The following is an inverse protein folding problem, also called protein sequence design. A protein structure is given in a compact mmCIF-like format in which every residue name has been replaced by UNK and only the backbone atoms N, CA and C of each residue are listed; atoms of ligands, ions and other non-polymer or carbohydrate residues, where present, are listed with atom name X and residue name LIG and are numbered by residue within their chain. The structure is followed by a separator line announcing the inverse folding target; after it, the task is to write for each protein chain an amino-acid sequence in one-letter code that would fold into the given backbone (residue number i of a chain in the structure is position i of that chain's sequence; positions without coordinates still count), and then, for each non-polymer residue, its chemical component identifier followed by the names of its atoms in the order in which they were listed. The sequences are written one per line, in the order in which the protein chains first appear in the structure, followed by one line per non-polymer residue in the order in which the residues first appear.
data_IF_922425789129
#
_entry.id   IF_922425789129
#
_cell.length_a   1.000
_cell.length_b   1.000
_cell.length_c   1.000
_cell.angle_alpha   90.00
_cell.angle_beta   90.00
_cell.angle_gamma   90.00
#
_symmetry.space_group_name_H-M   'P 1'
#
loop_
_entity.id
_entity.type
_entity.pdbx_description
1 polymer ?
#
# COMPACT_ATOMS: atom_id res chain seq x y z
N UNK A 1 -18.78 8.87 13.90
CA UNK A 1 -17.29 8.59 13.11
C UNK A 1 -16.12 7.67 14.40
N UNK A 2 -16.13 8.83 15.70
CA UNK A 2 -14.88 8.29 16.40
C UNK A 2 -15.28 7.55 17.45
N UNK A 3 -16.25 6.76 17.62
CA UNK A 3 -16.80 5.61 18.38
C UNK A 3 -16.53 4.47 17.24
N UNK A 4 -17.12 4.45 15.98
CA UNK A 4 -17.16 3.57 14.68
C UNK A 4 -15.61 3.63 14.54
N UNK A 5 -14.45 4.53 14.73
CA UNK A 5 -13.12 4.43 14.52
C UNK A 5 -12.28 3.46 15.25
N UNK A 6 -12.84 3.88 17.09
CA UNK A 6 -12.08 3.17 17.89
C UNK A 6 -12.36 1.10 17.86
N UNK A 7 -13.98 1.24 17.76
CA UNK A 7 -14.21 0.10 17.27
C UNK A 7 -13.44 -1.22 15.91
N UNK A 8 -13.58 -0.10 14.76
CA UNK A 8 -13.07 -0.55 13.48
C UNK A 8 -11.47 -1.03 13.98
N UNK A 9 -10.19 0.12 14.72
CA UNK A 9 -9.48 -0.09 14.68
C UNK A 9 -9.01 -1.13 16.20
N UNK A 10 -9.82 -1.66 17.12
CA UNK A 10 -10.30 -2.82 18.01
C UNK A 10 -10.12 -3.86 17.25
N UNK A 11 -10.97 -3.75 16.35
CA UNK A 11 -11.11 -5.11 15.51
C UNK A 11 -10.50 -5.66 14.80
N UNK A 12 -9.54 -4.71 14.27
CA UNK A 12 -8.49 -4.68 13.03
C UNK A 12 -7.53 -5.60 14.09
N UNK A 13 -7.19 -5.02 15.29
CA UNK A 13 -5.82 -5.33 15.81
C UNK A 13 -6.22 -6.54 16.48
N UNK A 14 -7.06 -6.73 16.82
CA UNK A 14 -7.40 -8.88 17.57
C UNK A 14 -7.30 -9.23 16.50
N UNK A 15 -8.00 -8.99 15.14
CA UNK A 15 -7.79 -10.15 14.32
C UNK A 15 -6.53 -9.98 13.51
N UNK A 16 -5.68 -9.25 13.76
CA UNK A 16 -4.34 -9.29 13.59
C UNK A 16 -3.34 -9.82 14.73
N UNK A 17 -3.64 -9.62 15.87
CA UNK A 17 -3.03 -10.59 16.91
C UNK A 17 -3.09 -11.72 16.49
N UNK A 18 -4.78 -12.49 16.95
CA UNK A 18 -4.66 -13.72 16.23
C UNK A 18 -4.23 -14.16 14.93
N UNK A 19 -4.10 -13.26 13.98
CA UNK A 19 -3.88 -14.19 12.67
C UNK A 19 -2.35 -13.96 11.99
N UNK A 20 -1.66 -13.31 12.55
CA UNK A 20 -0.26 -13.03 12.27
C UNK A 20 0.47 -14.00 13.14
N UNK A 21 0.98 -14.97 14.02
CA UNK A 21 1.89 -16.32 14.67
C UNK A 21 1.55 -17.23 13.59
N UNK A 22 0.11 -17.56 12.65
CA UNK A 22 -0.61 -18.97 12.14
C UNK A 22 -0.16 -18.41 10.71
N UNK A 23 -0.22 -17.08 10.16
CA UNK A 23 0.30 -16.80 8.48
C UNK A 23 2.05 -16.86 8.59
N UNK A 24 2.52 -16.21 9.31
CA UNK A 24 3.70 -16.83 9.88
C UNK A 24 4.52 -17.79 9.81
N UNK A 25 3.68 -18.37 10.53
CA UNK A 25 4.15 -20.22 10.52
C UNK A 25 3.98 -21.12 9.45
N UNK A 26 2.93 -20.50 8.77
CA UNK A 26 2.21 -21.18 7.68
C UNK A 26 3.11 -21.01 6.25
N UNK A 27 3.69 -19.47 6.28
CA UNK A 27 4.35 -19.05 5.02
C UNK A 27 6.06 -19.71 5.72
N UNK A 28 6.25 -19.66 6.18
CA UNK A 28 7.83 -20.34 6.49
C UNK A 28 8.23 -21.82 6.73
N UNK A 29 6.98 -22.70 7.04
CA UNK A 29 6.87 -23.66 6.07
C UNK A 29 6.26 -24.52 5.02
N UNK A 30 6.02 -23.14 4.16
CA UNK A 30 5.58 -23.54 2.75
C UNK A 30 6.47 -22.88 1.88
N UNK A 31 7.84 -22.49 2.55
CA UNK A 31 8.97 -21.82 1.86
C UNK A 31 8.94 -20.69 1.04
N UNK A 32 7.49 -19.90 1.31
CA UNK A 32 7.08 -18.12 0.14
C UNK A 32 8.16 -17.53 1.88
N UNK A 33 9.37 -18.05 1.04
CA UNK A 33 10.63 -16.76 2.03
C UNK A 33 11.52 -15.97 0.77
N UNK A 34 11.82 -14.70 1.44
CA UNK A 34 12.93 -13.97 0.45
C UNK A 34 14.23 -13.67 1.45
N UNK A 35 15.25 -13.32 1.04
CA UNK A 35 16.23 -12.71 1.82
C UNK A 35 16.31 -11.38 1.86
N UNK A 36 16.12 -10.73 3.00
CA UNK A 36 16.15 -9.54 3.62
C UNK A 36 17.64 -9.01 3.20
N UNK A 37 17.70 -7.30 3.57
CA UNK A 37 18.62 -6.94 3.65
C UNK A 37 20.15 -7.56 3.99
N UNK A 38 19.99 -8.07 4.81
CA UNK A 38 21.02 -8.67 5.61
C UNK A 38 21.44 -9.75 5.05
N UNK A 39 20.62 -10.52 3.96
CA UNK A 39 20.99 -11.85 3.45
C UNK A 39 20.18 -12.80 4.14
N UNK A 40 19.57 -12.66 5.25
CA UNK A 40 18.92 -13.86 6.09
C UNK A 40 17.37 -14.35 5.51
N UNK A 41 16.80 -15.48 5.47
CA UNK A 41 15.76 -15.96 4.81
C UNK A 41 14.74 -15.55 5.92
N UNK A 42 13.57 -14.93 5.42
CA UNK A 42 12.34 -14.52 6.30
C UNK A 42 10.69 -14.41 5.37
N UNK A 43 10.36 -15.00 5.65
CA UNK A 43 8.84 -14.81 5.29
C UNK A 43 8.69 -13.67 4.55
N UNK A 44 8.05 -13.75 3.25
CA UNK A 44 7.51 -13.28 2.47
C UNK A 44 5.88 -12.80 2.17
N UNK A 45 5.27 -11.88 1.68
CA UNK A 45 3.77 -12.22 1.35
C UNK A 45 2.90 -11.98 2.70
N UNK A 46 3.37 -11.35 3.66
CA UNK A 46 2.82 -10.93 4.98
C UNK A 46 2.11 -10.16 4.53
N UNK A 47 1.68 -9.00 3.84
CA UNK A 47 0.62 -8.37 3.21
C UNK A 47 -0.86 -9.11 3.04
N UNK A 48 -0.95 -10.43 2.63
CA UNK A 48 -1.87 -11.10 2.83
C UNK A 48 -2.78 -11.13 4.21
N UNK A 49 -2.04 -11.07 5.70
CA UNK A 49 -2.48 -10.59 6.61
C UNK A 49 -3.48 -9.37 6.60
N UNK A 50 -2.87 -8.26 6.00
CA UNK A 50 -3.81 -7.24 5.93
C UNK A 50 -4.72 -7.90 4.83
N UNK A 51 -4.47 -8.51 3.82
CA UNK A 51 -6.05 -8.40 3.00
C UNK A 51 -7.46 -9.07 3.97
N UNK A 52 -6.69 -10.56 4.41
CA UNK A 52 -7.80 -11.08 5.22
C UNK A 52 -8.46 -10.18 6.43
N UNK A 53 -7.61 -9.32 7.25
CA UNK A 53 -8.02 -8.64 8.35
C UNK A 53 -9.10 -8.04 7.69
N UNK A 54 -8.23 -6.85 6.59
CA UNK A 54 -9.30 -6.02 6.11
C UNK A 54 -10.48 -6.16 5.45
N UNK A 55 -10.73 -7.79 4.88
CA UNK A 55 -12.20 -8.01 4.07
C UNK A 55 -13.02 -8.17 5.42
N UNK A 56 -12.61 -8.91 6.66
CA UNK A 56 -13.13 -9.19 7.41
C UNK A 56 -13.70 -7.96 8.26
N UNK A 57 -13.36 -6.70 8.59
CA UNK A 57 -13.11 -5.34 8.92
C UNK A 57 -14.09 -5.04 7.80
N UNK A 58 -14.10 -5.14 6.47
CA UNK A 58 -14.64 -4.15 5.55
C UNK A 58 -16.36 -4.54 5.29
N UNK A 59 -16.44 -5.85 6.01
CA UNK A 59 -17.86 -6.77 5.62
C UNK A 59 -18.60 -6.52 6.93
N UNK A 60 -17.78 -5.80 8.55
CA UNK A 60 -18.23 -5.53 9.50
C UNK A 60 -18.71 -4.15 9.42
N UNK A 61 -17.84 -3.07 8.68
CA UNK A 61 -18.19 -2.06 8.11
C UNK A 61 -19.59 -1.49 6.89
N UNK A 62 -19.71 -2.80 5.87
CA UNK A 62 -20.92 -2.84 5.00
C UNK A 62 -22.33 -3.31 6.23
N UNK A 63 -22.11 -3.81 7.55
CA UNK A 63 -23.10 -4.18 8.13
C UNK A 63 -23.68 -2.73 8.65
N UNK A 64 -22.80 -1.68 9.19
CA UNK A 64 -22.93 -0.47 9.73
C UNK A 64 -23.40 0.31 8.79
N UNK A 65 -22.93 0.62 7.52
CA UNK A 65 -22.73 1.89 6.31
C UNK A 65 -23.40 1.16 5.10
N UNK A 66 -24.37 0.76 4.90
CA UNK A 66 -25.43 -0.53 4.36
C UNK A 66 -25.30 -0.13 3.41
N UNK A 67 -25.48 0.91 2.37
CA UNK A 67 -25.55 1.60 1.52
C UNK A 67 -24.43 2.64 0.83
N UNK A 68 -23.15 2.46 1.54
CA UNK A 68 -21.90 3.44 0.94
C UNK A 68 -21.04 2.30 -0.23
N UNK A 69 -21.64 2.91 -1.30
CA UNK A 69 -20.99 1.80 -2.73
C UNK A 69 -19.27 2.34 -2.66
N UNK A 70 -18.69 3.43 -1.72
CA UNK A 70 -17.43 3.70 -1.84
C UNK A 70 -16.76 1.96 -1.21
N UNK A 71 -17.30 1.50 0.11
CA UNK A 71 -17.09 0.41 0.66
C UNK A 71 -17.13 -0.43 -0.52
N UNK A 72 -17.40 -0.71 -1.24
CA UNK A 72 -17.83 -2.01 -2.33
C UNK A 72 -16.48 -1.79 -3.57
N UNK A 73 -16.54 -0.40 -4.05
CA UNK A 73 -15.72 0.06 -5.06
C UNK A 73 -14.44 -0.47 -4.30
N UNK A 74 -13.82 0.27 -3.14
CA UNK A 74 -12.88 -0.11 -2.34
C UNK A 74 -12.46 -1.42 -1.87
N UNK A 75 -13.31 -2.20 -1.66
CA UNK A 75 -13.28 -3.86 -1.12
C UNK A 75 -13.11 -4.79 -2.77
N UNK A 76 -13.29 -4.60 -3.60
CA UNK A 76 -12.85 -5.13 -5.14
C UNK A 76 -11.45 -4.56 -5.53
N UNK A 77 -11.45 -3.52 -5.38
CA UNK A 77 -9.91 -2.58 -6.38
C UNK A 77 -9.35 -3.03 -4.95
N UNK A 78 -9.08 -3.29 -3.38
CA UNK A 78 -8.11 -3.81 -2.44
C UNK A 78 -7.87 -5.37 -2.75
N UNK A 79 -9.04 -5.83 -3.00
CA UNK A 79 -8.23 -7.45 -3.34
C UNK A 79 -7.71 -7.75 -4.34
N UNK A 80 -7.68 -6.99 -5.83
CA UNK A 80 -7.77 -7.31 -7.25
C UNK A 80 -5.90 -6.76 -6.87
N UNK A 81 -5.90 -5.09 -6.15
CA UNK A 81 -4.50 -4.97 -6.14
C UNK A 81 -3.55 -5.91 -5.27
N UNK A 82 -4.32 -6.01 -4.05
CA UNK A 82 -3.56 -7.20 -3.18
C UNK A 82 -3.19 -8.82 -4.03
N UNK A 83 -4.04 -9.34 -5.17
CA UNK A 83 -3.90 -10.66 -5.50
C UNK A 83 -2.71 -10.22 -6.81
N UNK A 84 -2.59 -9.02 -7.22
CA UNK A 84 -1.27 -9.07 -8.16
C UNK A 84 -0.49 -8.78 -7.80
N UNK A 85 -0.46 -7.83 -5.92
CA UNK A 85 0.91 -7.67 -5.69
C UNK A 85 1.34 -9.62 -4.97
N UNK A 86 0.57 -10.56 -4.96
CA UNK A 86 0.99 -11.57 -4.51
C UNK A 86 1.70 -12.38 -6.01
N UNK A 87 0.73 -12.01 -6.49
CA UNK A 87 1.42 -12.36 -8.10
C UNK A 87 3.16 -12.31 -8.43
N UNK A 88 3.17 -10.90 -7.76
CA UNK A 88 4.54 -10.58 -8.25
C UNK A 88 5.25 -10.88 -7.25
N UNK A 89 4.91 -10.74 -6.00
CA UNK A 89 5.91 -11.53 -4.52
C UNK A 89 6.48 -13.12 -4.79
N UNK A 90 5.30 -13.90 -5.56
CA UNK A 90 5.32 -15.20 -5.65
C UNK A 90 6.11 -15.69 -6.73
N UNK A 91 6.23 -14.72 -8.32
CA UNK A 91 6.21 -15.42 -9.75
C UNK A 91 7.39 -14.16 -10.09
N UNK A 92 7.48 -13.04 -9.56
CA UNK A 92 8.16 -11.84 -9.75
C UNK A 92 9.78 -12.20 -10.30
N UNK A 93 10.40 -11.70 -11.43
CA UNK A 93 11.55 -12.14 -11.70
C UNK A 93 12.15 -10.79 -11.24
N UNK A 94 13.22 -11.19 -10.31
CA UNK A 94 13.73 -10.04 -9.41
C UNK A 94 15.41 -9.30 -10.66
N UNK A 95 15.26 -10.01 -11.64
CA UNK A 95 16.03 -9.54 -12.46
C UNK A 95 16.25 -8.60 -13.69
N UNK A 96 14.93 -8.73 -13.90
CA UNK A 96 14.29 -7.23 -14.44
C UNK A 96 13.75 -6.05 -13.92
N UNK A 97 14.47 -5.08 -13.91
CA UNK A 97 13.67 -3.89 -12.72
C UNK A 97 13.76 -2.31 -13.78
N UNK A 98 12.68 -1.69 -13.44
CA UNK A 98 12.49 -0.30 -13.65
C UNK A 98 11.72 -0.51 -15.11
N UNK A 99 11.34 0.36 -15.29
CA UNK A 99 10.12 0.83 -16.02
C UNK A 99 10.48 0.28 -17.47
N UNK A 100 12.08 0.78 -18.31
CA UNK A 100 12.46 0.45 -19.25
C UNK A 100 13.05 -1.18 -19.70
N UNK A 101 13.12 -1.70 -18.46
CA UNK A 101 13.56 -3.47 -18.51
C UNK A 101 11.81 -4.06 -18.80
N UNK A 102 11.12 -3.57 -17.95
CA UNK A 102 9.68 -4.19 -18.57
C UNK A 102 9.30 -3.78 -19.94
N UNK A 103 9.03 -2.49 -20.37
CA UNK A 103 9.31 -2.16 -21.69
C UNK A 103 10.28 -3.33 -22.76
N UNK A 104 11.09 -2.89 -22.26
CA UNK A 104 12.18 -4.12 -23.18
C UNK A 104 11.82 -5.51 -23.30
N UNK A 105 11.60 -6.24 -22.22
CA UNK A 105 11.05 -7.44 -21.60
C UNK A 105 9.88 -7.60 -22.76
N UNK A 106 8.77 -6.39 -22.95
CA UNK A 106 7.60 -6.57 -23.96
C UNK A 106 8.02 -6.43 -24.89
N UNK A 107 8.80 -5.91 -25.29
CA UNK A 107 9.65 -6.15 -27.07
C UNK A 107 10.13 -6.95 -27.32
N UNK A 108 10.39 -7.78 -26.90
CA UNK A 108 10.31 -9.49 -26.76
C UNK A 108 9.44 -10.28 -26.61
N UNK A 109 8.24 -10.06 -26.45
CA UNK A 109 7.30 -10.49 -26.22
C UNK A 109 7.29 -11.26 -25.08
N UNK A 110 7.74 -10.92 -23.58
CA UNK A 110 8.02 -11.63 -22.31
C UNK A 110 6.92 -10.46 -21.61
N UNK A 111 5.75 -10.95 -21.17
CA UNK A 111 5.03 -9.79 -20.21
C UNK A 111 5.61 -10.46 -18.60
N UNK A 112 6.57 -8.74 -18.24
CA UNK A 112 6.38 -9.61 -16.61
C UNK A 112 5.52 -9.24 -15.89
N UNK A 113 5.46 -9.61 -14.84
CA UNK A 113 4.84 -9.32 -13.69
C UNK A 113 4.66 -7.69 -12.80
N UNK A 114 5.76 -7.17 -13.18
CA UNK A 114 5.82 -6.06 -13.00
C UNK A 114 4.98 -5.11 -14.25
N UNK A 115 5.12 -5.65 -15.41
CA UNK A 115 4.30 -4.06 -16.39
C UNK A 115 2.82 -5.33 -16.09
N UNK A 116 2.18 -6.35 -15.64
CA UNK A 116 1.15 -6.61 -15.17
C UNK A 116 0.29 -6.27 -14.37
N UNK A 117 1.24 -5.85 -13.35
CA UNK A 117 1.08 -5.01 -11.58
C UNK A 117 0.24 -2.95 -12.20
N UNK A 118 1.67 -2.76 -13.41
CA UNK A 118 1.46 -1.80 -13.78
C UNK A 118 0.06 -1.71 -14.23
N UNK A 119 -0.39 -2.31 -15.43
CA UNK A 119 -1.53 -2.33 -16.07
C UNK A 119 -2.79 -2.12 -15.32
N UNK A 120 -2.41 -4.24 -14.55
CA UNK A 120 -4.14 -3.57 -13.45
C UNK A 120 -4.22 -2.78 -12.74
N UNK A 121 -3.10 -2.08 -12.03
CA UNK A 121 -2.78 -0.89 -11.00
C UNK A 121 -3.59 0.46 -11.73
N UNK A 122 -3.41 0.34 -13.20
CA UNK A 122 -4.14 1.61 -13.73
C UNK A 122 -5.30 1.26 -14.14
N UNK A 123 -5.88 0.00 -14.52
CA UNK A 123 -7.11 0.07 -14.39
C UNK A 123 -8.25 -0.29 -12.92
N UNK A 124 -7.48 -0.61 -12.07
CA UNK A 124 -7.73 -0.40 -11.20
C UNK A 124 -8.39 1.54 -10.47
N UNK A 125 -7.18 2.35 -11.09
CA UNK A 125 -7.14 3.71 -10.73
C UNK A 125 -8.31 3.92 -11.35
N UNK A 126 -8.52 3.69 -12.69
CA UNK A 126 -9.69 3.87 -13.70
C UNK A 126 -11.42 3.74 -13.23
N UNK A 127 -11.04 2.44 -12.75
CA UNK A 127 -12.18 1.55 -12.13
C UNK A 127 -12.89 2.88 -11.03
N UNK A 128 -11.88 2.92 -10.24
CA UNK A 128 -12.08 3.88 -9.09
C UNK A 128 -12.33 5.47 -9.56
N UNK A 129 -11.66 5.86 -9.98
CA UNK A 129 -11.83 7.20 -10.87
C UNK A 129 -13.27 7.53 -11.44
N UNK A 130 -13.42 6.73 -12.48
CA UNK A 130 -15.07 6.04 -13.03
C UNK A 130 -16.25 6.70 -11.80
N UNK A 131 -16.26 5.94 -10.22
CA UNK A 131 -17.06 6.08 -9.24
C UNK A 131 -17.25 7.57 -8.78
N UNK A 132 -16.19 7.79 -8.37
CA UNK A 132 -16.01 8.53 -7.10
C UNK A 132 -15.64 10.38 -7.68
N UNK A 133 -15.38 9.94 -8.93
CA UNK A 133 -14.85 11.51 -9.75
C UNK A 133 -16.18 12.08 -10.17
N UNK A 134 -16.36 13.51 -9.69
CA UNK A 134 -16.70 15.08 -10.39
C UNK A 134 -17.37 14.89 -11.76
N UNK A 135 -15.96 15.16 -12.32
CA UNK A 135 -16.04 15.14 -13.56
C UNK A 135 -14.81 15.17 -14.35
N UNK A 136 -14.77 14.62 -15.37
CA UNK A 136 -13.66 14.07 -16.43
C UNK A 136 -12.70 14.52 -15.89
N UNK A 137 -12.13 15.91 -15.80
CA UNK A 137 -10.96 15.84 -15.43
C UNK A 137 -10.27 15.28 -14.05
N UNK A 138 -11.49 15.88 -12.96
CA UNK A 138 -11.23 14.96 -11.72
C UNK A 138 -10.71 13.49 -11.39
N UNK A 139 -11.76 13.18 -12.78
CA UNK A 139 -11.48 11.40 -12.82
C UNK A 139 -10.03 11.17 -13.82
N UNK A 140 -9.56 11.95 -14.63
CA UNK A 140 -8.06 11.88 -15.16
C UNK A 140 -7.45 11.76 -14.11
N UNK A 141 -7.26 13.56 -13.19
CA UNK A 141 -6.25 13.38 -12.04
C UNK A 141 -6.89 12.42 -10.82
N UNK A 142 -7.84 11.89 -10.59
CA UNK A 142 -7.77 10.58 -9.72
C UNK A 142 -7.18 9.46 -9.97
N UNK A 143 -6.96 9.23 -11.33
CA UNK A 143 -6.41 7.69 -11.91
C UNK A 143 -4.75 7.87 -12.37
N UNK A 144 -4.43 9.32 -12.34
CA UNK A 144 -2.87 9.06 -11.89
C UNK A 144 -2.80 9.25 -10.48
N UNK A 145 -3.24 9.93 -10.02
CA UNK A 145 -3.19 9.97 -8.20
C UNK A 145 -2.78 8.71 -7.50
N UNK A 146 -3.82 8.15 -7.80
CA UNK A 146 -4.43 6.21 -7.25
C UNK A 146 -2.83 5.85 -7.70
N UNK A 147 -2.89 5.55 -8.72
CA UNK A 147 -1.29 4.64 -9.57
C UNK A 147 -0.48 5.34 -8.80
N UNK A 148 0.07 6.56 -8.80
CA UNK A 148 1.00 7.12 -7.98
C UNK A 148 1.23 6.72 -7.00
N UNK A 149 0.30 6.87 -5.87
CA UNK A 149 0.27 6.61 -4.53
C UNK A 149 0.70 4.97 -4.14
N UNK A 150 0.34 4.42 -5.21
CA UNK A 150 0.33 2.72 -5.33
C UNK A 150 1.86 2.39 -5.40
N UNK A 151 2.22 3.01 -6.45
CA UNK A 151 4.08 3.23 -6.40
C UNK A 151 4.94 3.91 -6.06
N UNK A 152 4.29 4.75 -5.03
CA UNK A 152 5.15 5.87 -4.43
C UNK A 152 5.40 4.83 -2.86
N UNK A 153 4.22 4.23 -2.04
CA UNK A 153 4.42 3.28 -1.14
C UNK A 153 5.33 2.09 -1.47
N UNK A 154 5.08 1.63 -2.81
CA UNK A 154 6.10 0.25 -3.46
C UNK A 154 7.30 1.00 -3.47
N UNK A 155 7.53 2.08 -3.60
CA UNK A 155 9.21 2.45 -4.07
C UNK A 155 9.85 2.43 -2.26
N UNK A 156 8.97 2.39 -1.16
CA UNK A 156 9.43 3.28 0.21
C UNK A 156 9.76 1.51 0.95
N UNK A 157 9.12 -0.06 -0.57
CA UNK A 157 9.46 -0.85 0.65
C UNK A 157 10.78 -1.86 0.15
N UNK A 158 11.92 -1.08 0.27
CA UNK A 158 13.10 -1.74 -0.06
C UNK A 158 13.98 -1.70 1.48
N UNK A 159 13.80 -1.84 2.59
CA UNK A 159 14.17 -1.85 3.74
C UNK A 159 13.20 -1.89 4.83
N UNK A 160 13.36 -2.42 5.97
CA UNK A 160 12.03 -2.63 6.98
C UNK A 160 11.42 -1.45 7.82
N UNK A 161 10.27 -1.07 7.20
CA UNK A 161 9.71 -0.31 8.22
C UNK A 161 9.38 1.00 6.91
N UNK A 162 10.34 0.93 6.44
CA UNK A 162 10.23 2.76 5.71
C UNK A 162 8.50 2.48 4.78
N UNK A 163 8.00 1.70 4.15
CA UNK A 163 6.47 1.87 3.70
C UNK A 163 5.33 1.96 4.94
N UNK A 164 5.59 1.10 6.00
CA UNK A 164 4.47 1.75 6.91
C UNK A 164 4.81 3.27 7.75
N UNK A 165 6.03 3.73 8.02
CA UNK A 165 5.98 4.85 8.78
C UNK A 165 5.68 5.84 7.17
N UNK A 166 6.00 5.54 6.01
CA UNK A 166 5.34 6.91 4.94
C UNK A 166 4.00 6.40 4.96
N UNK A 167 3.07 5.16 5.40
CA UNK A 167 1.94 5.03 5.34
C UNK A 167 1.49 5.63 6.83
N UNK A 168 2.16 5.83 7.68
CA UNK A 168 1.39 6.10 8.85
C UNK A 168 1.50 8.04 9.33
N UNK A 169 2.62 8.42 8.26
CA UNK A 169 2.67 9.59 8.16
C UNK A 169 1.88 10.38 7.35
N UNK A 170 1.55 9.78 6.21
CA UNK A 170 0.79 10.48 4.96
C UNK A 170 -0.60 10.11 5.50
N UNK A 171 -1.01 9.35 6.30
CA UNK A 171 -2.43 8.67 6.37
C UNK A 171 -2.48 9.77 7.97
N UNK A 172 -2.08 10.36 8.85
CA UNK A 172 -1.73 11.09 9.78
C UNK A 172 -2.14 12.18 9.70
N UNK A 173 -1.49 12.57 8.41
CA UNK A 173 -1.62 13.88 7.62
C UNK A 173 -3.05 14.36 7.63
N UNK A 174 -3.55 13.23 6.62
CA UNK A 174 -4.38 13.47 5.85
C UNK A 174 -5.74 13.33 6.64
N UNK A 175 -5.74 12.46 7.95
CA UNK A 175 -6.45 12.52 8.92
C UNK A 175 -6.72 13.79 9.80
N UNK A 176 -5.93 14.83 10.02
CA UNK A 176 -5.55 15.82 10.64
C UNK A 176 -6.37 17.14 9.58
N UNK A 177 -5.90 16.78 8.37
CA UNK A 177 -6.26 18.42 7.69
C UNK A 177 -7.76 18.01 7.01
N UNK A 178 -8.21 16.34 7.41
CA UNK A 178 -10.05 16.15 6.85
C UNK A 178 -11.04 15.60 7.40
N UNK A 179 -12.16 16.27 7.38
CA UNK A 179 -13.28 15.50 8.28
C UNK A 179 -12.95 14.24 8.54
N UNK A 180 -13.56 13.37 9.80
CA UNK A 180 -13.69 11.75 9.62
C UNK A 180 -14.72 11.26 9.11
N UNK A 181 -14.42 10.63 8.14
CA UNK A 181 -15.85 9.84 7.47
C UNK A 181 -15.68 8.27 7.29
N UNK A 182 -16.48 7.81 6.59
CA UNK A 182 -16.22 6.28 6.32
C UNK A 182 -14.94 6.02 5.64
N UNK A 183 -14.01 6.47 5.20
CA UNK A 183 -12.89 6.26 4.54
C UNK A 183 -11.55 6.63 5.43
N UNK A 184 -11.89 7.48 5.91
CA UNK A 184 -11.10 7.19 7.65
C UNK A 184 -11.56 5.80 8.67
N UNK A 185 -12.42 5.47 8.53
CA UNK A 185 -12.35 4.04 9.29
C UNK A 185 -11.87 2.75 8.52
N UNK A 186 -11.81 2.88 6.66
CA UNK A 186 -10.16 2.21 6.50
C UNK A 186 -8.97 2.66 6.86
N UNK A 187 -8.43 3.36 7.16
CA UNK A 187 -7.11 4.11 7.40
C UNK A 187 -7.11 3.47 9.24
N UNK A 188 -8.46 3.71 10.03
CA UNK A 188 -8.45 3.20 11.48
C UNK A 188 -7.87 1.94 11.91
N UNK A 189 -8.54 1.14 10.28
CA UNK A 189 -8.47 -0.34 10.43
C UNK A 189 -6.91 -0.82 10.02
N UNK A 190 -6.48 -0.02 9.36
CA UNK A 190 -4.90 -0.15 8.86
C UNK A 190 -4.13 0.19 10.65
N UNK A 191 -4.32 1.15 10.77
CA UNK A 191 -3.75 0.88 12.12
C UNK A 191 -3.80 0.03 12.99
N UNK A 192 -4.63 -1.03 13.20
CA UNK A 192 -4.96 -2.02 13.95
C UNK A 192 -3.85 -2.88 13.38
N UNK A 193 -3.84 -3.36 12.30
CA UNK A 193 -2.89 -4.11 11.69
C UNK A 193 -1.08 -3.64 11.47
N UNK A 194 -1.18 -2.30 11.28
CA UNK A 194 0.16 -2.31 11.24
C UNK A 194 0.63 -1.92 13.05
N UNK A 195 0.08 -2.11 13.68
CA UNK A 195 0.41 -2.02 15.39
C UNK A 195 1.34 -3.27 15.53
N UNK A 196 0.25 -4.12 14.90
CA UNK A 196 0.61 -5.67 15.14
C UNK A 196 2.05 -6.02 14.47
N UNK A 197 1.99 -5.69 13.05
CA UNK A 197 2.69 -5.87 12.04
C UNK A 197 4.13 -4.85 12.41
N UNK A 198 4.29 -3.70 12.28
CA UNK A 198 5.45 -2.54 12.39
C UNK A 198 6.42 -3.65 13.18
N UNK A 199 5.98 -4.31 14.78
CA UNK A 199 7.66 -4.56 14.91
C UNK A 199 8.51 -5.62 14.13
N UNK A 200 7.28 -6.31 13.69
CA UNK A 200 7.96 -7.80 12.92
C UNK A 200 8.93 -7.34 11.61
N UNK A 201 8.58 -6.18 10.68
CA UNK A 201 9.10 -5.58 9.94
C UNK A 201 10.17 -4.85 10.33
N UNK A 202 10.06 -3.83 11.40
CA UNK A 202 11.28 -3.36 11.49
C UNK A 202 12.21 -4.00 12.54
N UNK A 203 12.19 -5.09 13.02
CA UNK A 203 13.08 -6.27 13.30
C UNK A 203 13.59 -7.31 12.00
N UNK A 204 13.26 -6.93 10.84
CA UNK A 204 13.13 -7.47 9.49
C UNK A 204 13.42 -9.28 9.59
N UNK A 205 11.78 -9.64 10.42
CA UNK A 205 11.36 -11.23 10.62
C UNK A 205 10.55 -11.60 9.79
N UNK A 206 10.12 -10.37 9.17
CA UNK A 206 8.91 -10.96 7.87
C UNK A 206 8.77 -9.47 7.14
N UNK A 207 8.54 -9.92 6.16
CA UNK A 207 8.11 -8.54 4.77
C UNK A 207 6.52 -8.58 4.21
N UNK A 208 6.36 -8.42 3.92
CA UNK A 208 4.67 -7.36 3.30
C UNK A 208 4.42 -7.69 1.86
N UNK A 209 5.80 -7.40 1.70
CA UNK A 209 6.01 -7.41 0.14
C UNK A 209 5.22 -6.57 -0.62
N UNK A 210 5.11 -6.69 -2.23
CA UNK A 210 4.25 -5.89 -3.43
C UNK A 210 2.92 -6.08 -2.55
N UNK A 211 1.80 -7.31 -2.29
CA UNK A 211 1.18 -7.33 -1.55
C UNK A 211 0.10 -5.99 -0.47
N UNK A 212 1.67 -5.90 0.36
CA UNK A 212 0.72 -4.97 1.53
C UNK A 212 1.46 -3.62 1.16
N UNK A 213 3.04 -3.31 0.48
CA UNK A 213 3.13 -2.20 -0.28
C UNK A 213 2.02 -1.61 -1.21
N UNK A 214 1.44 -2.36 -1.94
CA UNK A 214 0.70 -2.11 -3.01
C UNK A 214 -0.76 -1.59 -2.46
N UNK A 215 -1.62 -2.26 -1.48
CA UNK A 215 -2.80 -1.94 -0.76
C UNK A 215 -2.43 -0.82 0.09
N UNK A 216 -1.43 -0.62 0.48
CA UNK A 216 -1.19 0.93 0.92
C UNK A 216 -1.21 2.16 0.77
N UNK A 217 -0.52 1.82 -0.50
CA UNK A 217 -0.82 2.94 -1.43
C UNK A 217 -2.12 3.32 -2.13
N UNK A 218 -2.91 1.62 -2.14
CA UNK A 218 -3.85 1.90 -2.55
C UNK A 218 -4.92 2.74 -2.55
N UNK A 219 -4.86 2.71 -0.78
CA UNK A 219 -5.48 3.11 0.12
C UNK A 219 -5.33 4.38 0.43
N UNK A 220 -4.18 4.91 0.56
CA UNK A 220 -3.81 6.57 0.61
C UNK A 220 -4.32 7.37 -0.50
N UNK A 221 -4.20 6.63 -1.95
CA UNK A 221 -4.67 7.57 -3.33
C UNK A 221 -6.08 7.29 -3.07
N UNK A 222 -6.67 6.12 -3.17
CA UNK A 222 -8.40 6.01 -2.70
C UNK A 222 -8.68 7.69 -1.77
N UNK A 223 -8.14 7.38 -0.80
CA UNK A 223 -8.63 8.60 0.93
C UNK A 223 -8.37 9.91 -0.30
N UNK A 224 -7.28 10.32 -0.70
CA UNK A 224 -7.05 11.58 -1.07
C UNK A 224 -7.85 11.67 -2.09
N UNK A 225 -7.86 10.94 -3.37
CA UNK A 225 -8.81 10.79 -4.03
C UNK A 225 -10.60 11.72 -3.71
N UNK A 226 -10.76 11.24 -2.66
CA UNK A 226 -12.06 10.94 -1.82
C UNK A 226 -11.99 13.03 -1.19
N UNK A 227 -10.83 12.63 -0.45
CA UNK A 227 -11.27 13.70 0.61
C UNK A 227 -10.72 15.29 0.37
N UNK A 228 -10.17 15.51 -1.01
CA UNK A 228 -9.27 16.80 -1.17
C UNK A 228 -10.23 17.22 -2.43
N UNK A 229 -10.29 18.65 -2.71
CA UNK A 229 -10.55 19.62 -3.70
C UNK A 229 -9.08 19.01 -4.53
N UNK A 230 -9.66 20.04 -6.02
CA UNK A 230 -8.90 19.55 -6.96
C UNK A 230 -7.87 20.20 -7.12
N UNK A 231 -7.49 20.84 -6.64
CA UNK A 231 -6.43 22.14 -6.64
C UNK A 231 -5.13 21.79 -5.48
N UNK A 232 -5.77 21.10 -4.82
CA UNK A 232 -4.93 20.39 -3.76
C UNK A 232 -4.81 18.89 -3.99
N UNK A 233 -4.99 18.09 -4.34
CA UNK A 233 -4.70 17.07 -5.70
C UNK A 233 -3.77 17.63 -6.76
N UNK A 234 -3.90 18.00 -7.17
CA UNK A 234 -2.89 18.70 -8.00
C UNK A 234 -1.73 18.93 -7.63
N UNK A 235 -1.32 19.43 -6.20
CA UNK A 235 -0.11 19.72 -5.21
C UNK A 235 -0.04 18.19 -4.60
N UNK A 236 -0.64 17.29 -4.73
CA UNK A 236 0.01 16.00 -4.06
C UNK A 236 0.27 15.20 -5.82
N UNK A 237 -0.33 15.27 -6.53
CA UNK A 237 -0.11 14.80 -8.19
C UNK A 237 1.43 15.51 -8.54
N UNK A 238 1.61 16.79 -8.09
CA UNK A 238 3.08 17.13 -8.79
C UNK A 238 4.11 16.79 -7.53
N UNK A 239 3.79 16.49 -6.42
CA UNK A 239 4.71 16.07 -5.60
C UNK A 239 5.09 14.43 -6.05
N UNK A 240 4.26 13.63 -5.92
CA UNK A 240 4.17 12.20 -6.08
C UNK A 240 5.09 12.08 -7.91
N UNK A 241 4.86 12.95 -8.91
CA UNK A 241 5.67 12.76 -9.99
C UNK A 241 7.20 13.51 -9.63
N UNK A 242 7.07 14.07 -9.15
CA UNK A 242 8.40 14.98 -8.82
C UNK A 242 9.57 13.42 -8.11
N UNK A 243 8.28 13.03 -7.20
CA UNK A 243 9.15 11.77 -6.50
C UNK A 243 9.61 10.45 -7.32
N UNK A 244 8.44 10.37 -8.24
CA UNK A 244 8.64 9.18 -9.12
C UNK A 244 9.89 9.59 -9.98
N UNK A 245 9.92 10.80 -10.25
CA UNK A 245 11.05 11.17 -11.47
C UNK A 245 12.53 11.26 -10.85
N UNK A 246 12.80 11.37 -9.67
CA UNK A 246 13.93 11.74 -8.65
C UNK A 246 13.91 10.17 -8.47
N UNK A 247 13.44 9.13 -8.07
CA UNK A 247 13.62 7.91 -8.25
C UNK A 247 14.20 7.11 -8.92
N UNK A 248 13.63 7.26 -10.53
CA UNK A 248 14.40 7.09 -11.53
C UNK A 248 16.00 6.98 -11.47
N UNK A 249 16.70 8.34 -11.07
CA UNK A 249 17.85 8.73 -11.52
C UNK A 249 18.74 8.93 -9.65
N UNK A 250 17.83 8.53 -8.72
CA UNK A 250 18.81 8.70 -7.54
C UNK A 250 17.72 7.77 -6.44
N UNK A 251 18.89 6.41 -6.05
CA UNK A 251 17.77 5.64 -4.90
C UNK A 251 17.52 6.05 -3.71
N UNK A 252 16.75 6.10 -3.27
CA UNK A 252 16.58 6.93 -1.70
C UNK A 252 17.09 6.58 -1.15
N UNK A 253 17.54 4.97 -0.75
CA UNK A 253 18.51 5.11 0.41
C UNK A 253 19.73 5.59 -0.08
N UNK A 254 20.83 5.92 -0.48
CA UNK A 254 21.61 6.72 -0.84
C UNK A 254 21.39 8.03 -0.49
N UNK A 255 20.11 8.53 -0.65
CA UNK A 255 19.58 9.99 -0.54
C UNK A 255 19.78 9.86 1.14
N UNK A 256 18.59 9.23 1.52
CA UNK A 256 18.57 8.67 3.40
C UNK A 256 20.16 8.69 3.91
N UNK A 257 20.84 8.20 3.76
CA UNK A 257 22.14 8.18 4.06
C UNK A 257 23.14 8.92 4.15
N UNK A 258 23.17 9.84 3.23
CA UNK A 258 23.60 11.10 2.91
C UNK A 258 23.01 12.29 4.41
N UNK A 259 21.63 12.18 4.84
CA UNK A 259 21.31 12.69 5.53
C UNK A 259 21.09 12.61 7.28
N UNK A 260 21.27 13.37 8.32
CA UNK A 260 21.82 12.79 9.50
C UNK A 260 20.29 12.21 9.79
N UNK A 261 19.22 13.49 9.55
CA UNK A 261 18.54 13.86 9.66
C UNK A 261 17.17 12.69 9.65
N UNK A 262 17.21 12.50 8.10
CA UNK A 262 16.93 11.20 7.61
C UNK A 262 16.90 9.68 7.56
N UNK A 263 18.25 9.45 7.93
CA UNK A 263 18.87 8.71 8.37
C UNK A 263 18.86 8.14 9.90
N UNK A 264 18.51 9.21 11.24
CA UNK A 264 18.05 8.78 12.03
C UNK A 264 16.29 8.65 12.19
N UNK A 265 15.85 9.23 11.48
CA UNK A 265 14.16 8.86 11.27
C UNK A 265 14.16 7.23 10.47
N UNK A 266 14.93 6.64 9.77
CA UNK A 266 14.89 5.63 9.09
C UNK A 266 15.22 4.33 9.77
N UNK A 267 16.31 5.02 11.02
CA UNK A 267 16.59 3.95 11.52
C UNK A 267 16.07 4.27 12.83
N UNK A 268 14.86 4.65 13.38
CA UNK A 268 14.07 4.53 14.70
C UNK A 268 13.04 3.71 14.69
N UNK A 269 13.30 2.57 15.66
CA UNK A 269 13.00 1.30 15.90
C UNK A 269 13.14 0.01 15.38
N UNK A 270 14.55 0.38 14.34
CA UNK A 270 15.24 -0.92 13.96
C UNK A 270 15.87 -1.23 15.16
#
# INVERSE_FOLDING_TARGET
MVKEAIIVFGLSLSLSCISTPFLLKMLAKSNCLCQNYKNEEIPVGMGLMFIIVQVIVLSFLFIIERDNYFLLVYSVSFVLMGMIGMIDDLIGDKSIKGFKGHIRALTKGTLTTGMLKALIGFFISLFVSIVISENTADGILNIFLIALFINFINLFDLRPGRALKMFLFISIFFLLTTKLNVSSLVIFSFYGIIIRYLPLDLKAKAMMGDVGSNILGLTLGIYCALNYTFHIKLIYLAVLILIQIVSEFFSFSSIIEKSRFLKFIDNLGR
#
